data_IF_994451987622
#
_entry.id   IF_994451987622
#
_cell.length_a   1.000
_cell.length_b   1.000
_cell.length_c   1.000
_cell.angle_alpha   90.00
_cell.angle_beta   90.00
_cell.angle_gamma   90.00
#
_symmetry.space_group_name_H-M   'P 1'
#
loop_
_entity.id
_entity.type
_entity.pdbx_description
1 polymer ?
#
# COMPACT_ATOMS: atom_id res chain seq x y z
N UNK A 1 -7.98 -11.89 -6.93
CA UNK A 1 -8.14 -11.67 -5.68
C UNK A 1 -7.65 -10.05 -5.66
N UNK A 2 -8.96 -9.67 -4.71
CA UNK A 2 -8.89 -7.79 -4.73
C UNK A 2 -8.96 -8.17 -2.93
N UNK A 3 -8.08 -7.20 -2.51
CA UNK A 3 -7.18 -6.79 -1.28
C UNK A 3 -7.99 -5.49 -1.08
N UNK A 4 -8.42 -4.78 0.29
CA UNK A 4 -9.03 -3.65 0.54
C UNK A 4 -7.92 -2.37 1.14
N UNK A 5 -7.97 -0.94 0.63
CA UNK A 5 -7.43 -0.53 1.35
C UNK A 5 -8.14 0.89 1.55
N UNK A 6 -8.85 1.19 2.27
CA UNK A 6 -8.56 2.94 2.42
C UNK A 6 -9.38 3.03 4.26
N UNK A 7 -8.80 3.97 4.24
CA UNK A 7 -9.91 5.11 5.73
C UNK A 7 -10.65 4.56 6.61
N UNK A 8 -9.95 3.83 7.51
CA UNK A 8 -10.89 3.57 8.97
C UNK A 8 -10.66 4.25 10.33
N UNK A 9 -11.01 5.70 9.19
CA UNK A 9 -11.49 6.53 10.92
C UNK A 9 -12.36 6.17 11.78
N UNK A 10 -12.85 7.06 12.22
CA UNK A 10 -14.60 6.86 12.91
C UNK A 10 -15.01 5.23 12.29
N UNK A 11 -15.17 4.91 11.32
CA UNK A 11 -15.83 4.19 10.67
C UNK A 11 -15.29 2.70 10.62
N UNK A 12 -14.65 2.56 11.52
CA UNK A 12 -13.93 0.59 12.29
C UNK A 12 -14.98 -0.07 12.56
N UNK A 13 -16.00 -0.02 13.33
CA UNK A 13 -17.51 -0.65 13.30
C UNK A 13 -17.81 -1.19 12.43
N UNK A 14 -17.94 0.09 11.50
CA UNK A 14 -19.29 -0.65 9.99
C UNK A 14 -18.49 -1.32 9.13
N UNK A 15 -16.99 -0.78 8.66
CA UNK A 15 -16.57 -1.08 7.52
C UNK A 15 -16.36 -2.47 7.12
N UNK A 16 -15.86 -2.75 8.19
CA UNK A 16 -15.33 -4.47 8.44
C UNK A 16 -16.22 -5.47 8.46
N UNK A 17 -18.00 -5.28 8.46
CA UNK A 17 -19.20 -6.36 8.16
C UNK A 17 -19.03 -5.53 6.38
N UNK A 18 -18.50 -4.80 6.31
CA UNK A 18 -18.99 -4.39 4.65
C UNK A 18 -18.06 -5.01 3.85
N UNK A 19 -16.29 -5.50 4.60
CA UNK A 19 -15.15 -6.07 3.56
C UNK A 19 -15.81 -7.44 3.07
N UNK A 20 -16.23 -8.34 3.74
CA UNK A 20 -16.98 -9.38 3.40
C UNK A 20 -18.05 -9.00 2.56
N UNK A 21 -19.05 -8.40 2.60
CA UNK A 21 -20.06 -7.89 1.23
C UNK A 21 -19.59 -7.23 0.41
N UNK A 22 -18.20 -7.02 0.40
CA UNK A 22 -18.01 -6.23 -0.69
C UNK A 22 -17.11 -7.37 -1.49
N UNK A 23 -17.11 -8.15 -0.87
CA UNK A 23 -16.37 -9.36 -1.77
C UNK A 23 -15.08 -9.57 -1.51
N UNK A 24 -14.04 -8.68 -0.58
CA UNK A 24 -12.28 -8.82 0.13
C UNK A 24 -12.30 -10.00 0.25
N UNK A 25 -11.04 -10.51 0.00
CA UNK A 25 -10.59 -11.79 -0.05
C UNK A 25 -9.38 -11.12 0.96
N UNK A 26 -9.63 -10.61 1.62
CA UNK A 26 -8.66 -9.38 2.72
C UNK A 26 -8.27 -8.08 2.91
N UNK A 27 -7.26 -7.20 3.62
CA UNK A 27 -7.06 -6.41 3.96
C UNK A 27 -5.81 -5.94 3.23
N UNK A 28 -6.04 -5.17 1.99
CA UNK A 28 -4.05 -5.52 1.11
C UNK A 28 -3.22 -4.24 1.81
N UNK A 29 -4.35 -2.94 2.99
CA UNK A 29 -3.31 -1.96 3.48
C UNK A 29 -3.95 -2.00 4.16
N UNK A 30 -4.07 -1.66 5.57
CA UNK A 30 -4.62 -1.15 6.37
C UNK A 30 -3.08 0.36 7.19
N UNK A 31 -4.30 1.35 6.48
CA UNK A 31 -3.31 2.59 6.58
C UNK A 31 -3.59 3.06 8.47
N UNK A 32 -2.20 3.21 9.41
CA UNK A 32 -2.15 3.33 10.76
C UNK A 32 -2.31 4.82 10.77
N UNK A 33 -1.83 5.39 9.87
CA UNK A 33 -2.23 7.11 10.02
C UNK A 33 -2.92 7.57 10.80
N UNK A 34 -4.48 6.98 10.91
CA UNK A 34 -5.55 7.21 11.21
C UNK A 34 -5.35 7.39 12.79
N UNK A 35 -5.13 6.87 13.25
CA UNK A 35 -4.88 6.31 15.03
C UNK A 35 -4.10 7.67 15.36
N UNK A 36 -3.41 9.01 14.51
CA UNK A 36 -2.37 9.47 14.83
C UNK A 36 -2.98 10.83 14.38
N UNK A 37 -3.69 11.06 13.31
CA UNK A 37 -4.38 11.95 13.47
C UNK A 37 -5.59 12.72 14.14
N UNK A 38 -6.18 13.97 14.05
CA UNK A 38 -7.10 14.43 14.87
C UNK A 38 -6.95 14.30 16.22
N UNK A 39 -5.63 14.41 16.87
CA UNK A 39 -5.75 14.12 18.45
C UNK A 39 -4.23 14.74 18.88
N UNK A 40 -4.39 15.24 20.58
CA UNK A 40 -3.66 16.13 20.80
C UNK A 40 -2.58 15.64 21.46
N UNK A 41 -2.61 13.82 21.69
CA UNK A 41 -1.76 12.99 22.04
C UNK A 41 -1.43 11.52 21.43
N UNK A 42 -0.38 10.83 21.63
CA UNK A 42 -0.01 10.02 20.71
C UNK A 42 -1.03 8.33 21.10
N UNK A 43 -1.49 7.76 20.36
CA UNK A 43 -2.23 6.39 20.58
C UNK A 43 -0.95 5.75 21.40
N UNK A 44 -1.82 5.17 22.87
CA UNK A 44 -0.62 4.54 23.43
C UNK A 44 -0.56 2.92 22.91
N UNK A 45 0.43 1.72 23.19
CA UNK A 45 0.42 0.94 22.71
C UNK A 45 -0.96 -0.02 22.71
N UNK A 46 -2.06 -0.06 23.96
CA UNK A 46 -3.17 -0.95 24.08
C UNK A 46 -4.37 -0.40 22.57
N UNK A 47 -4.00 1.31 22.73
CA UNK A 47 -5.01 1.43 21.58
C UNK A 47 -4.78 1.01 20.53
N UNK A 48 -3.36 1.03 19.73
CA UNK A 48 -2.94 0.98 18.60
C UNK A 48 -3.24 -0.53 18.66
N UNK A 49 -2.83 -2.28 19.42
CA UNK A 49 -3.57 -3.29 19.64
C UNK A 49 -4.74 -3.55 19.76
N UNK A 50 -5.58 -3.10 20.12
CA UNK A 50 -7.17 -3.02 20.12
C UNK A 50 -7.61 -2.62 18.80
N UNK A 51 -6.95 -1.74 18.06
CA UNK A 51 -7.34 -1.62 16.73
C UNK A 51 -7.31 -2.58 15.68
N UNK A 52 -5.59 -2.90 16.02
CA UNK A 52 -5.35 -3.98 15.29
C UNK A 52 -6.22 -5.72 15.14
N UNK A 53 -6.00 -6.00 16.46
CA UNK A 53 -6.89 -7.08 16.73
C UNK A 53 -8.59 -6.56 16.31
N UNK A 54 -8.79 -5.62 16.42
CA UNK A 54 -10.49 -5.76 16.01
C UNK A 54 -10.73 -6.32 14.44
N UNK A 55 -9.38 -5.68 13.43
CA UNK A 55 -9.48 -5.83 11.96
C UNK A 55 -9.30 -7.40 11.84
N UNK A 56 -8.10 -7.75 12.34
CA UNK A 56 -7.52 -9.14 12.12
C UNK A 56 -8.52 -10.20 12.55
N UNK A 57 -9.43 -9.74 13.91
CA UNK A 57 -10.40 -11.13 13.87
C UNK A 57 -11.65 -10.99 13.24
N UNK A 58 -11.92 -10.42 12.48
CA UNK A 58 -13.22 -9.77 11.62
C UNK A 58 -12.50 -10.08 10.29
N UNK A 59 -11.39 -10.37 10.07
CA UNK A 59 -10.74 -10.91 8.54
C UNK A 59 -11.19 -12.46 8.66
N UNK A 60 -10.91 -13.10 9.96
CA UNK A 60 -11.78 -14.80 10.17
C UNK A 60 -9.97 -15.73 9.59
N UNK A 61 -8.91 -14.90 9.50
CA UNK A 61 -7.67 -15.86 9.52
C UNK A 61 -7.12 -15.04 7.44
N UNK A 62 -8.24 -14.70 6.99
CA UNK A 62 -7.70 -13.90 5.55
C UNK A 62 -6.38 -12.80 5.97
N UNK A 63 -5.88 -12.45 5.15
CA UNK A 63 -4.72 -11.91 5.15
C UNK A 63 -4.90 -10.34 5.48
N UNK A 64 -4.04 -9.66 6.32
CA UNK A 64 -3.99 -8.27 6.51
C UNK A 64 -2.87 -7.74 6.85
N UNK A 65 -2.92 -6.94 5.86
CA UNK A 65 -1.41 -5.94 5.45
C UNK A 65 -1.40 -4.41 6.64
N UNK A 66 -0.65 -4.56 7.73
CA UNK A 66 -0.72 -3.18 8.49
C UNK A 66 0.54 -2.89 7.82
N UNK A 67 0.20 -1.55 7.53
CA UNK A 67 1.57 -0.42 7.40
C UNK A 67 2.34 -0.08 8.69
N UNK A 68 3.38 0.38 8.57
CA UNK A 68 3.80 1.20 9.84
C UNK A 68 3.19 2.81 9.29
N UNK A 69 3.49 3.51 10.56
CA UNK A 69 2.97 4.74 10.55
C UNK A 69 3.82 5.34 9.25
N UNK A 70 2.93 6.10 8.31
CA UNK A 70 3.50 7.24 7.14
C UNK A 70 3.18 8.43 7.11
N UNK A 71 3.79 8.95 8.67
CA UNK A 71 2.93 10.11 8.85
C UNK A 71 4.42 11.17 8.40
N UNK A 72 4.03 12.46 8.52
CA UNK A 72 4.85 13.79 7.92
C UNK A 72 3.99 13.67 6.59
N UNK A 73 4.75 14.91 5.78
CA UNK A 73 4.35 15.31 4.55
C UNK A 73 2.83 15.90 4.63
N UNK A 74 1.84 15.66 3.76
CA UNK A 74 0.78 15.77 3.97
C UNK A 74 -0.17 15.10 5.10
N UNK A 75 0.42 14.41 5.97
CA UNK A 75 -0.36 13.53 6.96
C UNK A 75 0.34 14.46 8.19
N UNK A 76 -0.64 15.51 8.42
CA UNK A 76 -0.15 16.39 9.64
C UNK A 76 -0.94 15.92 11.02
N UNK A 77 -0.09 15.77 11.80
CA UNK A 77 -0.64 15.49 13.11
C UNK A 77 -1.15 16.37 13.64
N UNK A 78 -1.69 16.83 14.71
CA UNK A 78 -2.23 18.01 15.74
C UNK A 78 -0.81 18.64 16.00
N UNK A 79 -0.88 20.09 15.62
CA UNK A 79 0.46 21.21 16.77
C UNK A 79 1.23 20.62 17.91
N UNK A 80 -0.13 20.00 18.68
CA UNK A 80 0.08 19.93 20.16
C UNK A 80 0.79 18.74 20.30
N UNK A 81 0.58 17.68 19.29
CA UNK A 81 1.17 16.14 19.26
C UNK A 81 2.31 16.39 18.74
N UNK A 82 2.65 16.91 17.84
CA UNK A 82 4.06 17.15 17.16
C UNK A 82 4.77 17.71 17.87
N UNK A 83 4.33 18.91 18.93
CA UNK A 83 5.41 19.58 19.42
C UNK A 83 6.15 18.48 20.79
N UNK A 84 5.22 17.56 21.14
CA UNK A 84 5.79 16.43 22.06
C UNK A 84 6.74 16.00 21.46
N UNK A 85 6.89 15.81 20.30
CA UNK A 85 7.76 14.60 19.61
C UNK A 85 8.92 15.63 18.58
N UNK A 86 8.83 16.66 18.56
CA UNK A 86 10.19 17.23 17.90
C UNK A 86 10.59 18.82 18.41
N UNK A 87 11.64 19.00 18.80
CA UNK A 87 12.33 20.38 19.59
C UNK A 87 13.06 21.39 18.15
N UNK A 88 12.42 20.67 17.13
CA UNK A 88 13.04 21.74 15.76
C UNK A 88 11.94 22.18 15.48
N UNK A 89 12.19 23.25 14.03
CA UNK A 89 11.43 23.79 13.14
C UNK A 89 9.68 22.53 12.98
N UNK A 90 8.90 23.11 12.90
CA UNK A 90 7.19 22.18 12.26
C UNK A 90 7.12 22.25 11.23
N UNK A 91 7.81 23.43 10.46
CA UNK A 91 7.18 23.59 8.98
C UNK A 91 8.37 23.35 8.04
N UNK A 92 8.57 22.39 7.31
CA UNK A 92 8.54 22.00 6.00
C UNK A 92 8.52 22.57 4.63
N UNK A 93 9.65 22.87 3.90
CA UNK A 93 9.11 23.77 2.95
C UNK A 93 8.90 22.54 1.82
N UNK A 94 8.96 21.49 2.06
CA UNK A 94 8.59 20.33 1.01
C UNK A 94 8.52 19.32 2.05
N UNK A 95 6.96 19.28 2.10
CA UNK A 95 6.92 18.36 3.23
C UNK A 95 6.59 16.64 2.79
N UNK A 96 5.97 16.61 1.73
CA UNK A 96 6.30 15.41 0.94
C UNK A 96 7.86 14.83 0.81
N UNK A 97 9.19 16.00 0.70
CA UNK A 97 10.73 14.99 0.71
C UNK A 97 11.13 15.01 2.04
N UNK A 98 10.31 15.69 2.84
CA UNK A 98 11.17 15.92 4.23
C UNK A 98 10.66 14.82 5.35
N UNK A 99 10.63 15.04 6.28
CA UNK A 99 10.41 13.82 7.49
C UNK A 99 9.36 12.93 7.51
N UNK A 100 9.42 12.02 6.89
CA UNK A 100 7.90 10.97 6.26
C UNK A 100 8.61 10.06 6.64
N UNK A 101 7.40 9.38 6.83
CA UNK A 101 7.49 7.85 6.70
C UNK A 101 8.43 6.90 7.33
N UNK A 102 9.20 5.91 7.11
CA UNK A 102 10.16 5.38 7.99
C UNK A 102 11.31 6.24 8.53
N UNK A 103 11.60 7.38 7.92
CA UNK A 103 12.67 8.17 7.67
C UNK A 103 12.09 8.94 9.23
N UNK A 104 11.04 9.26 9.57
CA UNK A 104 9.76 9.51 10.79
C UNK A 104 9.89 9.15 11.86
N UNK A 105 9.77 7.88 11.77
CA UNK A 105 10.05 6.21 12.53
C UNK A 105 11.41 6.55 13.46
N UNK A 106 12.12 6.82 12.40
CA UNK A 106 13.87 6.49 12.81
C UNK A 106 14.23 8.08 13.74
N UNK A 107 13.38 9.16 13.49
CA UNK A 107 13.88 9.97 14.22
C UNK A 107 12.91 9.66 15.79
N UNK A 108 11.88 9.36 15.90
CA UNK A 108 10.73 8.81 16.97
C UNK A 108 11.34 7.60 17.31
N UNK A 109 12.07 6.65 17.76
CA UNK A 109 12.56 5.16 17.67
C UNK A 109 10.97 4.78 19.16
N UNK A 110 10.89 5.44 20.44
CA UNK A 110 9.99 5.14 20.90
C UNK A 110 8.55 4.84 20.60
N UNK A 111 7.79 5.86 19.97
CA UNK A 111 7.12 5.91 19.30
C UNK A 111 6.64 4.73 18.14
N UNK A 112 8.03 4.09 17.23
CA UNK A 112 7.75 3.47 16.36
C UNK A 112 7.75 1.80 17.04
N UNK A 113 8.53 1.80 18.04
CA UNK A 113 8.57 0.61 18.91
C UNK A 113 7.31 0.03 19.81
N UNK A 114 6.92 1.55 20.43
CA UNK A 114 5.05 1.55 20.74
C UNK A 114 4.28 1.00 19.27
N UNK A 115 4.49 1.25 18.24
CA UNK A 115 3.47 0.25 17.12
C UNK A 115 4.53 -0.71 17.21
N UNK A 116 5.35 -1.26 17.05
CA UNK A 116 5.79 -2.94 16.30
C UNK A 116 5.36 -3.93 17.41
N UNK A 117 5.40 -3.23 18.61
CA UNK A 117 5.02 -3.89 19.95
C UNK A 117 3.50 -4.61 19.87
N UNK A 118 2.65 -3.11 19.18
CA UNK A 118 1.21 -3.17 19.31
C UNK A 118 0.46 -4.37 17.90
N UNK A 119 2.02 -4.26 16.94
CA UNK A 119 1.49 -5.41 15.49
C UNK A 119 1.54 -6.69 16.40
N UNK A 120 2.84 -6.67 16.92
CA UNK A 120 3.70 -8.10 17.22
C UNK A 120 2.90 -8.88 18.33
N UNK A 121 2.36 -8.16 19.37
CA UNK A 121 1.10 -8.72 20.38
C UNK A 121 -0.38 -8.85 19.32
N UNK A 122 -0.52 -7.81 18.49
CA UNK A 122 -1.94 -8.41 17.71
C UNK A 122 -1.80 -9.62 17.19
N UNK A 123 -0.68 -9.79 16.37
CA UNK A 123 -0.23 -10.93 15.28
C UNK A 123 -0.15 -12.08 16.13
N UNK A 124 -0.26 -12.41 17.71
CA UNK A 124 -0.31 -13.49 18.38
C UNK A 124 -1.87 -14.07 18.78
N UNK A 125 -2.85 -13.03 18.59
CA UNK A 125 -4.51 -12.92 19.05
C UNK A 125 -5.06 -14.61 18.05
N UNK A 126 -3.96 -15.27 17.15
CA UNK A 126 -4.11 -16.34 16.68
C UNK A 126 -5.03 -16.79 15.06
N UNK A 127 -5.78 -15.44 14.81
CA UNK A 127 -6.68 -15.67 13.75
C UNK A 127 -6.51 -15.19 12.66
N UNK A 128 -5.32 -14.55 12.87
CA UNK A 128 -4.58 -13.82 11.22
C UNK A 128 -3.87 -13.82 10.64
N UNK A 129 -3.37 -14.19 8.98
CA UNK A 129 -2.21 -13.75 8.88
C UNK A 129 -1.88 -12.56 8.32
N UNK A 130 -1.24 -12.42 9.72
CA UNK A 130 -0.28 -10.51 9.84
C UNK A 130 0.94 -10.26 9.26
N UNK A 131 0.50 -9.40 8.33
CA UNK A 131 2.03 -8.77 7.54
C UNK A 131 2.06 -7.56 7.81
N UNK A 132 3.37 -7.25 7.72
CA UNK A 132 4.18 -5.47 8.15
C UNK A 132 4.15 -5.24 7.08
N UNK A 133 3.60 -3.60 6.44
CA UNK A 133 4.57 -3.24 5.31
C UNK A 133 4.96 -1.66 5.56
N UNK A 134 6.20 -1.94 5.13
CA UNK A 134 7.15 -0.54 5.18
C UNK A 134 6.65 0.44 4.35
N UNK A 135 6.07 1.65 4.71
CA UNK A 135 6.53 3.14 3.31
C UNK A 135 7.85 3.29 3.16
N UNK A 136 7.84 3.90 2.24
CA UNK A 136 9.02 4.79 1.56
C UNK A 136 10.48 4.18 2.12
N UNK A 137 10.32 2.49 1.59
CA UNK A 137 11.33 2.16 1.82
C UNK A 137 12.62 2.58 0.80
N UNK A 138 13.59 2.49 0.76
CA UNK A 138 14.95 3.66 -0.19
C UNK A 138 16.29 2.59 -0.50
N UNK A 139 16.20 1.02 0.71
CA UNK A 139 17.43 0.57 0.51
C UNK A 139 17.70 -0.16 1.68
N UNK A 140 18.41 -1.51 1.62
CA UNK A 140 18.35 -2.68 2.02
C UNK A 140 18.48 -2.20 3.89
N UNK A 141 19.65 -1.09 3.70
CA UNK A 141 19.85 -0.60 5.23
C UNK A 141 18.21 0.11 6.17
N UNK A 142 17.46 0.95 5.34
CA UNK A 142 16.11 0.77 5.91
C UNK A 142 15.76 -0.36 6.69
N UNK A 143 15.52 -1.41 5.90
CA UNK A 143 14.87 -2.83 6.47
C UNK A 143 15.67 -3.17 7.44
N UNK A 144 17.02 -3.39 7.20
CA UNK A 144 18.24 -3.67 8.59
C UNK A 144 17.81 -3.02 9.67
N UNK A 145 17.56 -1.62 9.46
CA UNK A 145 17.35 -1.08 11.29
C UNK A 145 16.01 -1.12 11.19
N UNK A 146 14.80 -1.62 10.51
CA UNK A 146 13.99 -1.47 10.97
C UNK A 146 13.49 -3.00 11.95
N UNK A 147 14.04 -4.29 11.47
CA UNK A 147 14.31 -5.27 12.09
C UNK A 147 15.25 -5.14 13.69
N UNK A 148 16.05 -4.49 13.75
CA UNK A 148 16.75 -3.66 15.12
C UNK A 148 15.43 -3.61 15.80
N UNK A 149 14.83 -2.79 15.33
CA UNK A 149 13.39 -2.17 16.35
C UNK A 149 12.49 -3.11 16.56
N UNK A 150 11.92 -3.89 15.35
CA UNK A 150 11.62 -5.10 15.63
C UNK A 150 12.02 -6.45 16.76
N UNK A 151 13.33 -6.29 16.68
CA UNK A 151 13.92 -7.08 17.67
C UNK A 151 14.31 -6.40 19.35
N UNK A 152 14.18 -5.35 19.26
CA UNK A 152 13.64 -4.25 20.60
C UNK A 152 12.66 -4.93 21.12
N UNK A 153 11.60 -4.51 20.22
CA UNK A 153 10.23 -4.62 20.49
C UNK A 153 9.92 -6.11 21.21
N UNK A 154 10.54 -7.53 20.81
CA UNK A 154 10.32 -8.91 20.60
C UNK A 154 11.03 -8.68 22.42
N UNK A 155 12.42 -8.32 22.39
CA UNK A 155 12.22 -8.61 23.70
C UNK A 155 11.99 -7.16 25.14
N UNK A 156 11.83 -6.46 24.57
CA UNK A 156 10.93 -5.94 25.60
C UNK A 156 9.60 -6.99 26.26
N UNK A 157 8.55 -6.94 24.65
CA UNK A 157 7.42 -7.77 25.37
C UNK A 157 7.65 -9.23 25.78
N UNK A 158 8.87 -9.83 25.70
CA UNK A 158 9.46 -10.83 26.12
C UNK A 158 9.89 -10.65 27.85
N UNK A 159 10.30 -9.52 28.18
CA UNK A 159 10.41 -9.49 29.31
C UNK A 159 9.30 -8.66 30.01
N UNK A 160 8.39 -8.13 29.39
CA UNK A 160 7.03 -8.26 30.58
C UNK A 160 6.07 -9.36 30.28
N UNK A 161 6.38 -10.48 29.68
CA UNK A 161 5.92 -11.72 29.42
C UNK A 161 4.44 -11.60 28.92
N UNK A 162 4.35 -10.84 27.59
CA UNK A 162 3.17 -10.74 27.00
C UNK A 162 3.57 -11.73 25.66
N UNK A 163 2.45 -11.74 25.53
CA UNK A 163 2.40 -12.60 24.26
C UNK A 163 1.98 -12.37 22.98
N UNK A 164 3.65 -12.33 22.21
CA UNK A 164 3.38 -11.88 20.86
C UNK A 164 3.91 -13.06 20.07
N UNK A 165 3.58 -12.64 18.16
CA UNK A 165 4.57 -13.72 16.98
C UNK A 165 5.97 -13.05 16.80
N UNK A 166 6.71 -13.20 16.87
CA UNK A 166 8.23 -12.84 15.99
C UNK A 166 8.24 -12.62 15.10
N UNK A 167 7.99 -13.88 14.35
CA UNK A 167 8.25 -13.95 12.79
C UNK A 167 7.21 -13.65 12.23
N UNK A 168 6.65 -12.39 12.16
CA UNK A 168 5.82 -11.49 11.30
C UNK A 168 6.27 -11.22 9.77
N UNK A 169 5.67 -11.98 8.57
CA UNK A 169 5.96 -11.44 7.31
C UNK A 169 6.47 -9.90 7.01
N UNK A 170 7.41 -9.28 6.47
CA UNK A 170 7.92 -7.97 7.00
C UNK A 170 7.98 -7.79 4.72
N UNK A 171 7.09 -6.50 4.82
CA UNK A 171 7.04 -6.28 3.31
C UNK A 171 7.41 -5.08 2.78
N UNK A 172 8.02 -4.36 1.88
CA UNK A 172 8.18 -2.85 1.47
C UNK A 172 7.33 -2.34 0.22
N UNK A 173 7.19 -1.19 0.37
CA UNK A 173 6.42 -0.46 -0.24
C UNK A 173 7.07 0.26 -1.33
N UNK A 174 7.22 -0.90 -2.43
CA UNK A 174 7.59 0.46 -3.94
C UNK A 174 6.95 1.39 -4.10
N UNK A 175 7.34 3.23 -3.52
CA UNK A 175 6.52 3.79 -4.05
C UNK A 175 7.90 5.22 -4.33
N UNK A 176 8.84 4.51 -4.06
CA UNK A 176 10.11 5.86 -4.28
C UNK A 176 10.54 5.42 -5.83
N UNK A 177 11.14 5.75 -6.28
CA UNK A 177 11.99 5.10 -7.77
C UNK A 177 13.35 4.44 -7.33
N UNK A 178 14.14 5.02 -6.02
CA UNK A 178 15.07 4.04 -5.62
C UNK A 178 14.85 3.20 -5.22
N UNK A 179 13.69 2.90 -4.65
CA UNK A 179 13.31 1.02 -4.44
C UNK A 179 13.14 0.52 -5.39
N UNK A 180 13.08 0.96 -6.80
CA UNK A 180 12.80 0.12 -7.89
C UNK A 180 14.18 -0.11 -8.34
N UNK A 181 15.06 1.05 -8.60
CA UNK A 181 16.45 0.75 -8.75
C UNK A 181 17.21 -0.26 -7.73
N UNK A 182 16.49 -0.04 -6.16
CA UNK A 182 17.20 -1.52 -5.32
C UNK A 182 16.50 -2.81 -5.27
N UNK A 183 15.76 -2.93 -6.00
CA UNK A 183 15.08 -4.07 -6.30
C UNK A 183 15.63 -5.85 -5.72
N UNK A 184 16.67 -5.62 -6.67
CA UNK A 184 18.13 -7.40 -6.62
C UNK A 184 18.20 -7.07 -4.99
N UNK A 185 18.25 -5.74 -4.13
CA UNK A 185 19.26 -6.02 -2.63
C UNK A 185 17.90 -5.57 -1.82
N UNK A 186 16.79 -5.43 -2.27
CA UNK A 186 15.60 -5.61 -1.31
C UNK A 186 15.10 -6.42 -1.24
N UNK A 187 14.96 -7.40 -2.23
CA UNK A 187 14.28 -8.64 -2.74
C UNK A 187 14.75 -9.82 -1.75
N UNK A 188 16.18 -10.01 -1.27
CA UNK A 188 16.74 -11.04 -0.32
C UNK A 188 15.83 -10.58 1.01
N UNK A 189 15.76 -9.32 1.16
CA UNK A 189 15.64 -8.91 2.64
C UNK A 189 14.28 -8.73 3.57
N UNK A 190 12.77 -9.01 2.03
CA UNK A 190 11.93 -8.45 2.36
C UNK A 190 11.03 -9.78 1.85
N UNK A 191 9.72 -10.27 2.62
CA UNK A 191 8.96 -11.39 2.30
C UNK A 191 7.90 -10.92 0.96
N UNK A 192 7.45 -9.85 0.72
CA UNK A 192 6.60 -9.64 -0.11
C UNK A 192 6.52 -8.14 -0.49
N UNK A 193 5.83 -7.41 -1.47
CA UNK A 193 6.18 -6.09 -1.83
C UNK A 193 4.23 -6.02 -2.04
N UNK A 194 4.20 -4.04 -2.21
CA UNK A 194 3.41 -3.37 -2.30
C UNK A 194 3.99 -2.23 -3.21
N UNK A 195 3.10 -2.16 -4.53
CA UNK A 195 3.44 -0.79 -5.11
C UNK A 195 2.58 0.13 -4.65
N UNK A 196 3.04 1.49 -4.29
CA UNK A 196 2.38 2.55 -3.59
C UNK A 196 2.58 3.99 -4.83
N UNK A 197 1.26 3.40 -5.65
CA UNK A 197 1.40 4.15 -7.17
C UNK A 197 1.23 5.47 -6.76
N UNK A 198 0.48 6.04 -5.76
CA UNK A 198 0.38 7.33 -5.79
C UNK A 198 1.61 8.23 -5.47
N UNK A 199 2.13 7.70 -4.56
CA UNK A 199 3.81 8.31 -4.21
C UNK A 199 4.80 8.25 -5.42
N UNK A 200 4.91 6.86 -6.39
CA UNK A 200 5.46 6.13 -7.21
C UNK A 200 5.42 6.83 -8.13
N UNK A 201 4.35 7.86 -8.94
CA UNK A 201 4.15 8.78 -9.37
C UNK A 201 4.54 9.98 -9.31
N UNK A 202 4.17 10.62 -8.23
CA UNK A 202 4.76 11.90 -7.45
C UNK A 202 6.51 12.17 -7.81
N UNK A 203 6.53 11.05 -6.97
CA UNK A 203 8.32 10.81 -7.17
C UNK A 203 9.05 10.73 -8.02
N UNK A 204 8.24 9.69 -8.78
CA UNK A 204 9.54 9.54 -10.32
C UNK A 204 8.81 10.92 -11.58
N UNK A 205 7.77 11.38 -11.40
CA UNK A 205 7.16 12.74 -12.20
C UNK A 205 7.62 14.04 -11.40
N UNK A 206 8.50 14.15 -10.22
CA UNK A 206 8.80 15.43 -9.45
C UNK A 206 7.72 16.18 -9.42
N UNK A 207 6.28 15.72 -9.09
CA UNK A 207 5.41 16.54 -8.87
C UNK A 207 4.54 15.97 -7.86
N UNK A 208 4.52 17.27 -7.13
CA UNK A 208 3.59 17.65 -5.97
C UNK A 208 1.68 17.64 -6.02
N UNK A 209 1.37 15.68 -5.68
CA UNK A 209 -0.01 16.14 -6.11
C UNK A 209 -1.20 16.92 -5.61
N UNK A 210 -0.67 17.44 -4.46
CA UNK A 210 -1.63 18.36 -3.84
C UNK A 210 -1.74 19.91 -4.05
N UNK A 211 -0.69 19.83 -4.79
CA UNK A 211 -0.32 21.31 -5.50
C UNK A 211 -1.23 21.42 -6.66
N UNK A 212 -2.29 22.60 -7.17
CA UNK A 212 -3.00 22.67 -7.63
C UNK A 212 -2.19 23.34 -9.00
N UNK A 213 -1.17 23.54 -8.60
CA UNK A 213 -0.25 24.53 -10.12
C UNK A 213 0.02 23.41 -10.93
N UNK A 214 0.77 22.46 -10.44
CA UNK A 214 1.45 21.41 -11.17
C UNK A 214 0.78 19.97 -11.18
N UNK A 215 -0.32 20.16 -10.27
CA UNK A 215 -1.30 18.69 -10.54
C UNK A 215 -1.49 18.36 -12.32
N UNK A 216 -1.40 19.26 -12.61
CA UNK A 216 -1.69 18.77 -14.42
C UNK A 216 -0.51 18.07 -14.97
N UNK A 217 0.41 17.70 -14.47
CA UNK A 217 2.16 17.17 -14.74
C UNK A 217 1.98 15.70 -13.84
N UNK A 218 0.98 15.51 -13.28
CA UNK A 218 0.87 14.44 -12.47
C UNK A 218 -0.06 13.24 -13.21
N UNK A 219 0.50 12.57 -13.39
CA UNK A 219 -0.01 11.12 -14.91
C UNK A 219 0.52 9.64 -14.72
N UNK A 220 -0.72 8.95 -13.83
CA UNK A 220 -0.62 7.96 -13.63
C UNK A 220 -0.66 6.64 -15.03
N UNK A 221 -0.26 7.25 -16.09
CA UNK A 221 -0.23 6.72 -17.31
C UNK A 221 0.99 7.08 -18.04
N UNK A 222 1.71 7.50 -17.37
CA UNK A 222 2.95 8.08 -17.68
C UNK A 222 4.05 7.04 -18.23
N UNK A 223 4.94 6.85 -19.36
CA UNK A 223 5.67 5.81 -19.66
C UNK A 223 6.70 5.31 -18.42
N UNK A 224 7.26 6.10 -18.39
CA UNK A 224 8.26 5.85 -16.74
C UNK A 224 7.59 5.29 -15.88
N UNK A 225 6.24 5.43 -15.39
CA UNK A 225 5.89 5.11 -14.16
C UNK A 225 5.28 3.39 -14.61
N UNK A 226 4.66 3.53 -15.30
CA UNK A 226 3.90 2.17 -16.13
C UNK A 226 5.66 1.25 -15.95
N UNK A 227 6.63 1.50 -16.71
CA UNK A 227 8.06 0.57 -16.67
C UNK A 227 8.37 0.22 -15.26
N UNK A 228 8.66 1.41 -14.40
CA UNK A 228 8.62 1.11 -13.02
C UNK A 228 8.05 -0.11 -12.25
N UNK A 229 6.59 0.00 -13.04
CA UNK A 229 5.88 -1.26 -12.33
C UNK A 229 5.99 -2.16 -12.94
N UNK A 230 6.27 -2.42 -13.75
CA UNK A 230 6.52 -3.21 -14.38
C UNK A 230 7.60 -4.20 -14.22
N UNK A 231 8.49 -3.44 -14.14
CA UNK A 231 9.84 -4.08 -13.79
C UNK A 231 9.79 -4.67 -12.19
N UNK A 232 9.10 -3.76 -11.41
CA UNK A 232 9.09 -4.10 -10.06
C UNK A 232 8.02 -5.53 -10.36
N UNK A 233 7.14 -5.51 -10.71
CA UNK A 233 6.35 -6.83 -11.22
C UNK A 233 7.37 -7.95 -11.41
N UNK A 234 7.71 -8.07 -12.53
CA UNK A 234 8.80 -9.01 -13.20
C UNK A 234 9.97 -9.67 -12.02
N UNK A 235 10.55 -8.05 -11.63
CA UNK A 235 11.66 -8.92 -10.73
C UNK A 235 11.52 -9.73 -9.47
N UNK A 236 10.00 -9.34 -9.05
CA UNK A 236 9.84 -9.78 -7.62
C UNK A 236 8.85 -11.10 -7.69
N UNK A 237 8.45 -11.24 -9.13
CA UNK A 237 7.99 -12.18 -9.40
C UNK A 237 8.57 -13.46 -9.75
N UNK A 238 10.19 -12.78 -10.73
CA UNK A 238 11.19 -13.63 -10.94
C UNK A 238 11.79 -14.59 -9.85
N UNK A 239 11.62 -13.80 -8.42
CA UNK A 239 12.57 -14.36 -7.31
C UNK A 239 11.32 -15.17 -6.54
N UNK A 240 10.54 -15.46 -7.03
CA UNK A 240 9.25 -16.68 -6.30
C UNK A 240 8.40 -15.76 -5.19
N UNK A 241 8.43 -14.67 -5.27
CA UNK A 241 7.69 -13.74 -4.59
C UNK A 241 6.59 -12.82 -4.91
N UNK A 242 5.76 -11.98 -3.81
CA UNK A 242 4.49 -11.99 -4.22
C UNK A 242 4.33 -10.18 -4.38
N UNK A 243 3.51 -9.25 -5.05
CA UNK A 243 3.37 -7.91 -5.17
C UNK A 243 2.31 -7.74 -5.19
N UNK A 244 1.39 -6.84 -4.65
CA UNK A 244 0.21 -5.92 -4.74
C UNK A 244 0.39 -4.44 -5.36
N UNK A 245 -0.65 -4.44 -5.85
CA UNK A 245 -0.80 -2.57 -6.44
C UNK A 245 -1.59 -2.11 -4.98
N UNK A 246 -1.21 -1.47 -4.72
CA UNK A 246 -2.20 0.22 -3.74
C UNK A 246 -2.45 1.21 -4.45
N UNK A 247 -2.77 1.98 -3.94
CA UNK A 247 -3.29 3.92 -4.43
C UNK A 247 -4.36 4.05 -5.67
N UNK A 248 -4.40 4.66 -6.31
CA UNK A 248 -5.87 4.99 -7.13
C UNK A 248 -5.83 4.20 -8.40
N UNK A 249 -4.59 4.02 -9.09
CA UNK A 249 -4.24 3.26 -10.09
C UNK A 249 -5.12 2.06 -10.11
N UNK A 250 -5.14 1.40 -8.66
CA UNK A 250 -5.40 -0.06 -8.55
C UNK A 250 -7.07 -0.13 -8.59
N UNK A 251 -7.95 0.61 -8.08
CA UNK A 251 -9.34 1.03 -8.67
C UNK A 251 -9.67 1.69 -9.53
N UNK A 252 -9.21 1.74 -10.68
CA UNK A 252 -9.09 2.26 -12.38
C UNK A 252 -9.57 0.36 -12.98
N UNK A 253 -10.96 0.58 -13.45
CA UNK A 253 -11.28 -0.49 -14.08
C UNK A 253 -9.88 -0.70 -15.46
N UNK A 254 -10.19 0.70 -15.79
CA UNK A 254 -9.82 0.69 -17.59
C UNK A 254 -7.99 -0.05 -17.17
N UNK A 255 -7.19 0.16 -15.93
CA UNK A 255 -6.05 -0.33 -15.65
C UNK A 255 -5.78 -1.63 -15.73
N UNK A 256 -6.76 -2.83 -15.27
CA UNK A 256 -7.06 -3.90 -14.48
C UNK A 256 -6.68 -4.86 -15.82
N UNK A 257 -6.38 -4.42 -17.24
CA UNK A 257 -6.03 -5.12 -18.00
C UNK A 257 -4.81 -5.34 -17.58
N UNK A 258 -4.00 -3.69 -18.19
CA UNK A 258 -2.77 -4.11 -17.96
C UNK A 258 -2.10 -4.87 -16.25
N UNK A 259 -2.57 -4.74 -15.34
CA UNK A 259 -1.97 -4.99 -14.27
C UNK A 259 -1.95 -6.90 -14.39
N UNK A 260 -3.51 -7.35 -14.86
CA UNK A 260 -3.16 -8.98 -15.39
C UNK A 260 -2.10 -8.89 -16.02
N UNK A 261 -1.84 -8.65 -17.19
CA UNK A 261 -1.14 -8.61 -18.13
C UNK A 261 0.43 -8.78 -17.93
N UNK A 262 0.59 -7.82 -16.43
CA UNK A 262 2.10 -7.68 -16.11
C UNK A 262 1.89 -9.01 -14.89
N UNK A 263 0.88 -10.10 -14.92
CA UNK A 263 1.06 -11.15 -13.77
C UNK A 263 0.61 -10.73 -12.23
N UNK A 264 0.19 -9.37 -12.47
CA UNK A 264 -0.18 -8.50 -11.06
C UNK A 264 -1.66 -9.42 -10.54
N UNK A 265 -1.59 -10.24 -9.34
CA UNK A 265 -2.41 -11.22 -8.44
C UNK A 265 -3.24 -10.57 -7.36
N UNK A 266 -2.88 -9.22 -7.06
CA UNK A 266 -3.38 -8.70 -5.75
C UNK A 266 -3.89 -6.77 -5.96
N UNK A 267 -4.94 -6.80 -6.15
CA UNK A 267 -4.91 -5.06 -6.09
C UNK A 267 -5.90 -4.59 -4.55
N UNK A 268 -5.44 -3.76 -4.58
CA UNK A 268 -5.92 -2.93 -2.73
C UNK A 268 -6.81 -1.93 -3.30
N UNK A 269 -7.64 -1.84 -2.73
CA UNK A 269 -9.20 -0.57 -3.29
C UNK A 269 -9.40 -0.61 -2.13
N UNK A 270 -10.83 0.87 -2.20
CA UNK A 270 -11.82 1.08 -1.24
C UNK A 270 -12.71 -0.53 -1.58
N UNK A 271 -13.53 -0.37 -0.67
CA UNK A 271 -14.57 -1.29 -0.55
C UNK A 271 -15.77 -0.61 -1.25
N UNK A 272 -15.83 0.24 -2.12
CA UNK A 272 -16.84 0.63 -2.81
C UNK A 272 -16.46 0.50 -4.38
N UNK A 273 -15.28 0.24 -4.60
CA UNK A 273 -14.66 -0.42 -6.18
C UNK A 273 -14.43 -1.84 -6.22
N UNK A 274 -14.42 -2.61 -5.40
CA UNK A 274 -14.21 -4.20 -5.33
C UNK A 274 -15.14 -4.55 -5.94
N UNK A 275 -16.42 -4.55 -6.27
CA UNK A 275 -17.29 -5.46 -7.39
C UNK A 275 -17.12 -4.90 -8.48
N UNK A 276 -16.69 -3.54 -9.01
CA UNK A 276 -16.40 -3.21 -10.33
C UNK A 276 -15.70 -3.39 -10.89
N UNK A 277 -14.14 -3.63 -10.28
CA UNK A 277 -12.63 -4.14 -10.21
C UNK A 277 -13.24 -6.04 -10.49
N UNK A 278 -13.67 -6.39 -9.54
CA UNK A 278 -14.02 -8.29 -9.67
C UNK A 278 -14.83 -7.91 -11.35
N UNK A 279 -15.56 -7.48 -11.75
CA UNK A 279 -16.25 -7.81 -12.59
C UNK A 279 -15.84 -7.39 -13.82
N UNK A 280 -14.50 -6.42 -13.83
CA UNK A 280 -13.49 -6.66 -14.86
C UNK A 280 -12.70 -7.46 -14.72
N UNK A 281 -11.71 -8.02 -13.84
CA UNK A 281 -11.03 -9.27 -13.43
C UNK A 281 -12.04 -10.62 -14.33
N UNK A 282 -12.76 -10.94 -13.81
CA UNK A 282 -13.25 -12.23 -14.22
C UNK A 282 -13.91 -11.80 -15.67
N UNK A 283 -14.02 -10.78 -16.60
CA UNK A 283 -14.27 -10.35 -17.78
C UNK A 283 -12.85 -10.19 -18.50
N UNK A 284 -11.25 -10.41 -18.19
CA UNK A 284 -10.40 -9.78 -18.34
C UNK A 284 -9.50 -11.25 -19.06
N UNK A 285 -9.32 -11.63 -20.41
CA UNK A 285 -8.38 -13.16 -20.84
C UNK A 285 -7.02 -12.37 -20.61
N UNK A 286 -6.37 -13.56 -19.93
CA UNK A 286 -4.92 -13.45 -19.44
C UNK A 286 -4.37 -13.30 -20.12
N UNK A 287 -4.15 -13.72 -21.67
CA UNK A 287 -3.57 -14.18 -22.94
C UNK A 287 -3.96 -12.90 -23.77
N UNK A 288 -4.69 -12.28 -24.05
CA UNK A 288 -5.18 -11.12 -24.44
C UNK A 288 -4.29 -10.03 -23.63
N UNK A 289 -4.38 -9.89 -22.22
CA UNK A 289 -3.95 -9.30 -21.35
C UNK A 289 -2.59 -8.79 -21.21
N UNK A 290 -1.94 -10.13 -21.39
CA UNK A 290 -0.25 -9.94 -21.33
C UNK A 290 0.01 -9.32 -22.65
N UNK A 291 -0.36 -9.51 -24.02
CA UNK A 291 0.31 -8.90 -25.21
C UNK A 291 -0.67 -7.25 -24.69
N UNK A 292 -1.83 -6.90 -24.42
CA UNK A 292 -2.09 -5.50 -24.32
C UNK A 292 -1.03 -5.11 -23.55
N UNK A 293 -0.42 -5.67 -22.28
CA UNK A 293 0.15 -4.48 -21.29
C UNK A 293 1.87 -4.87 -22.09
N UNK A 294 2.24 -5.69 -22.82
CA UNK A 294 3.38 -5.99 -23.31
C UNK A 294 3.54 -4.90 -24.78
N UNK A 295 1.96 -4.55 -25.57
CA UNK A 295 1.87 -2.81 -26.30
C UNK A 295 2.17 -1.95 -25.87
N UNK A 296 1.57 -1.44 -24.46
CA UNK A 296 1.33 -0.49 -23.74
C UNK A 296 3.04 0.26 -23.78
N UNK A 297 3.96 -0.51 -22.95
CA UNK A 297 5.01 -0.78 -22.51
C UNK A 297 6.05 -0.58 -23.44
N UNK A 298 5.83 -0.21 -24.77
CA UNK A 298 6.53 0.14 -26.00
C UNK A 298 6.16 1.36 -26.55
N UNK A 299 4.73 2.33 -26.30
CA UNK A 299 4.26 3.45 -26.20
C UNK A 299 5.56 4.66 -25.03
N UNK A 300 6.01 5.23 -26.20
CA UNK A 300 6.73 6.19 -25.81
C UNK A 300 6.35 7.51 -25.57
N UNK A 301 4.98 8.06 -25.61
CA UNK A 301 4.28 8.85 -24.70
C UNK A 301 3.27 8.98 -23.81
N UNK A 302 3.02 9.35 -23.06
CA UNK A 302 1.67 9.54 -22.33
C UNK A 302 0.47 9.66 -23.28
N UNK A 303 0.33 10.27 -24.22
CA UNK A 303 -1.15 10.68 -25.13
C UNK A 303 -1.33 8.95 -25.72
N UNK A 304 -0.18 8.53 -26.21
CA UNK A 304 -0.31 7.20 -27.14
C UNK A 304 -0.60 5.93 -26.00
N UNK A 305 -0.10 6.62 -24.89
CA UNK A 305 -0.86 5.50 -23.62
C UNK A 305 -2.05 5.12 -23.13
N UNK A 306 -2.40 6.44 -22.77
CA UNK A 306 -3.92 7.03 -22.53
C UNK A 306 -4.80 6.74 -23.66
N UNK A 307 -4.20 7.10 -24.97
CA UNK A 307 -5.09 6.13 -26.72
C UNK A 307 -4.84 4.41 -26.18
N UNK A 308 -3.89 3.56 -25.55
CA UNK A 308 -4.11 2.43 -25.78
C UNK A 308 -5.48 1.59 -24.50
N UNK A 309 -5.08 2.64 -23.51
CA UNK A 309 -6.62 2.38 -22.59
C UNK A 309 -8.37 2.68 -22.90
N UNK A 310 -7.71 3.76 -23.85
CA UNK A 310 -9.34 4.15 -24.18
C UNK A 310 -9.59 3.26 -25.44
N UNK A 311 -8.80 2.47 -26.14
CA UNK A 311 -8.89 1.77 -27.09
C UNK A 311 -9.61 0.31 -26.48
N UNK A 312 -8.88 0.10 -25.37
CA UNK A 312 -9.19 -1.31 -24.67
C UNK A 312 -10.29 -0.86 -23.91
N UNK A 313 -10.85 -0.03 -23.45
CA UNK A 313 -12.31 0.12 -22.81
C UNK A 313 -13.14 0.31 -23.64
N UNK A 314 -12.90 0.95 -25.10
CA UNK A 314 -14.69 0.62 -25.79
C UNK A 314 -14.59 -0.88 -26.65
N UNK A 315 -13.38 -1.80 -26.98
CA UNK A 315 -12.87 -2.98 -27.26
C UNK A 315 -14.12 -3.46 -26.08
N UNK A 316 -13.60 -3.46 -24.56
CA UNK A 316 -14.45 -4.23 -23.52
C UNK A 316 -16.02 -3.81 -23.36
N UNK A 317 -16.36 -2.43 -23.52
CA UNK A 317 -17.50 -1.90 -23.64
C UNK A 317 -19.01 -2.35 -25.20
N UNK A 318 -17.85 -2.70 -26.34
CA UNK A 318 -18.48 -2.99 -27.41
C UNK A 318 -18.84 -4.52 -27.32
N UNK A 319 -18.03 -5.61 -26.16
CA UNK A 319 -18.26 -7.04 -26.18
C UNK A 319 -19.43 -7.40 -25.40
N UNK A 320 -19.81 -6.36 -23.99
CA UNK A 320 -20.38 -6.36 -23.47
C UNK A 320 -22.25 -5.88 -24.56
N UNK A 321 -21.89 -5.45 -25.39
CA UNK A 321 -23.49 -4.97 -26.07
C UNK A 321 -23.46 -7.10 -27.23
N UNK A 322 -22.60 -7.04 -27.66
CA UNK A 322 -22.27 -8.57 -28.17
C UNK A 322 -23.05 -9.81 -27.05
N UNK A 323 -23.19 -9.54 -25.97
CA UNK A 323 -23.41 -10.68 -25.24
C UNK A 323 -24.27 -10.29 -24.38
N UNK A 324 -25.80 -10.15 -24.48
CA UNK A 324 -26.74 -9.84 -23.67
C UNK A 324 -27.02 -10.99 -22.45
N UNK A 325 -26.10 -11.83 -22.41
CA UNK A 325 -26.50 -12.88 -21.69
C UNK A 325 -25.29 -12.77 -20.18
N UNK A 326 -24.70 -11.85 -20.13
CA UNK A 326 -24.12 -11.28 -18.86
C UNK A 326 -24.22 -9.92 -18.28
N UNK A 327 -26.18 -10.02 -18.10
CA UNK A 327 -26.67 -8.76 -17.56
C UNK A 327 -27.28 -9.94 -16.42
N UNK A 328 -26.47 -9.95 -15.08
CA UNK A 328 -26.72 -10.51 -13.74
C UNK A 328 -25.57 -10.23 -12.84
#
# INVERSE_FOLDING_TARGET
DCLLSRGLGDVYKRQVKDVHRAGADGVGLFRTEFLFMNRDDLPCEDEQYNAYCRVIRSMKGQPVVIRTADLGGDKVMSQDALEKLTTGPLEELNPSLGLRGLRFCFAHPKLFVTQLRAILRAAATGSGNVRILLPMVTSPEDVSRVREFISLACSELAAEGQKFTADVPLGGMVEVPAAVMMLKDLIPVLDFFSLGTNDLVQYTLAVDRTNAAVSKYYDECHPSVLRMIATTVRQVHQAGKSVSVCGEMAARPELVPFFIGLGCTRLSMTLTQIPAIKKRILKTDRAKAEVFAASVLRRRSAKAVHQSFIQEEEAFQNRKVADPSTTL
#
